data_IF_199615016233
#
_entry.id   IF_199615016233
#
_cell.length_a   1.000
_cell.length_b   1.000
_cell.length_c   1.000
_cell.angle_alpha   90.00
_cell.angle_beta   90.00
_cell.angle_gamma   90.00
#
_symmetry.space_group_name_H-M   'P 1'
#
loop_
_entity.id
_entity.type
_entity.pdbx_description
1 polymer ?
#
# COMPACT_ATOMS: atom_id res chain seq x y z
N UNK A 1 -18.01 -4.02 0.14
CA UNK A 1 -16.32 -4.50 1.19
C UNK A 1 -14.87 -3.31 0.29
N UNK A 2 -14.14 -3.07 1.01
CA UNK A 2 -12.88 -1.90 0.24
C UNK A 2 -11.79 -2.71 0.98
N UNK A 3 -10.90 -2.66 -0.55
CA UNK A 3 -9.52 -2.97 -0.42
C UNK A 3 -8.78 -2.11 -0.24
N UNK A 4 -7.93 -2.31 -0.09
CA UNK A 4 -5.90 -1.64 -0.03
C UNK A 4 -4.78 -2.59 0.00
N UNK A 5 -3.66 -1.98 -0.60
CA UNK A 5 -2.65 -2.40 0.12
C UNK A 5 -1.96 -2.48 1.28
N UNK A 6 -1.68 -2.90 1.91
CA UNK A 6 -1.26 -2.40 3.46
C UNK A 6 0.39 -1.41 2.99
N UNK A 7 0.42 -0.41 3.72
CA UNK A 7 1.00 0.94 3.63
C UNK A 7 2.46 0.67 3.83
N UNK A 8 2.74 -0.74 4.20
CA UNK A 8 4.20 -1.08 4.20
C UNK A 8 4.79 -1.53 2.99
N UNK A 9 3.98 -1.43 1.74
CA UNK A 9 4.66 -2.52 0.66
C UNK A 9 5.27 -1.13 0.14
N UNK A 10 4.66 -0.12 0.09
CA UNK A 10 5.20 1.14 -0.59
C UNK A 10 6.63 1.83 0.02
N UNK A 11 7.15 1.28 1.91
CA UNK A 11 8.67 1.63 2.02
C UNK A 11 9.51 1.02 0.76
N UNK A 12 9.07 0.18 -0.15
CA UNK A 12 10.25 -0.47 -1.49
C UNK A 12 10.02 0.17 -2.49
N UNK A 13 10.93 0.15 -3.64
CA UNK A 13 11.09 -0.19 -4.81
C UNK A 13 10.09 -1.38 -5.65
N UNK A 14 8.97 -0.98 -6.35
CA UNK A 14 8.10 -2.04 -6.62
C UNK A 14 8.69 -2.82 -7.70
N UNK A 15 9.39 -2.19 -8.50
CA UNK A 15 10.35 -3.02 -9.55
C UNK A 15 10.98 -4.19 -8.36
N UNK A 16 12.01 -3.24 -7.90
CA UNK A 16 12.69 -4.70 -7.11
C UNK A 16 12.44 -5.58 -6.34
N UNK A 17 10.87 -5.14 -5.75
CA UNK A 17 10.32 -6.23 -5.32
C UNK A 17 9.92 -7.45 -6.03
N UNK A 18 8.98 -6.89 -6.70
CA UNK A 18 8.11 -7.94 -8.03
C UNK A 18 9.16 -8.27 -9.10
N UNK A 19 9.89 -7.76 -9.93
CA UNK A 19 10.53 -8.25 -11.17
C UNK A 19 12.16 -8.56 -10.86
N UNK A 20 12.76 -7.92 -9.50
CA UNK A 20 13.95 -8.29 -9.07
C UNK A 20 14.32 -8.72 -8.05
N UNK A 21 13.65 -10.13 -7.48
CA UNK A 21 14.06 -10.89 -6.17
C UNK A 21 15.37 -11.08 -6.09
N UNK A 22 16.49 -11.37 -7.05
CA UNK A 22 17.72 -11.66 -6.77
C UNK A 22 18.41 -10.38 -6.39
N UNK A 23 17.91 -8.88 -6.67
CA UNK A 23 18.49 -7.64 -5.98
C UNK A 23 18.39 -7.48 -4.48
N UNK A 24 19.87 -6.65 -3.79
CA UNK A 24 19.08 -6.30 -2.34
C UNK A 24 18.13 -5.32 -2.06
N UNK A 25 17.55 -5.40 -1.21
CA UNK A 25 15.99 -4.63 -1.37
C UNK A 25 16.99 -3.69 -0.08
N UNK A 26 16.65 -2.73 -0.33
CA UNK A 26 16.80 -1.53 0.69
C UNK A 26 15.13 -0.61 1.01
N UNK A 27 15.04 0.02 2.13
CA UNK A 27 14.23 0.81 2.47
C UNK A 27 14.31 1.88 1.80
N UNK A 28 13.40 2.59 1.18
CA UNK A 28 13.47 3.84 0.03
C UNK A 28 12.65 5.03 0.57
N UNK A 29 11.73 4.32 0.69
CA UNK A 29 10.25 5.52 0.83
C UNK A 29 9.81 5.32 2.55
N UNK A 30 9.63 7.00 2.86
CA UNK A 30 8.75 7.11 3.93
C UNK A 30 7.29 6.82 4.40
N UNK A 31 6.54 6.43 4.82
CA UNK A 31 5.04 6.76 4.62
C UNK A 31 4.66 7.85 5.34
N UNK A 32 3.46 8.59 4.66
CA UNK A 32 2.66 8.23 3.59
C UNK A 32 3.70 8.48 2.25
N UNK A 33 3.80 7.52 1.53
CA UNK A 33 4.37 8.01 0.35
C UNK A 33 3.21 8.34 -0.98
N UNK A 34 4.00 9.10 -1.51
CA UNK A 34 3.08 10.27 -2.39
C UNK A 34 4.55 10.48 -4.06
N UNK A 35 4.08 9.14 -4.94
CA UNK A 35 4.44 9.56 -5.96
C UNK A 35 4.61 10.60 -6.54
N UNK A 36 3.51 11.55 -6.43
CA UNK A 36 3.85 13.27 -7.55
C UNK A 36 4.93 14.21 -6.51
N UNK A 37 5.11 14.11 -5.42
CA UNK A 37 5.86 14.78 -4.97
C UNK A 37 7.13 13.97 -5.02
N UNK A 38 7.41 12.70 -5.22
CA UNK A 38 8.95 12.42 -5.27
C UNK A 38 8.96 12.47 -6.94
N UNK A 39 8.59 12.43 -7.48
CA UNK A 39 8.33 12.72 -9.06
C UNK A 39 8.66 14.56 -9.36
N UNK A 40 7.93 15.13 -8.68
CA UNK A 40 8.21 16.74 -8.37
C UNK A 40 9.90 17.56 -8.04
N UNK A 41 10.14 16.18 -7.16
CA UNK A 41 11.41 15.81 -6.36
C UNK A 41 12.86 15.55 -7.23
N UNK A 42 12.28 14.88 -8.49
CA UNK A 42 13.17 14.00 -9.02
C UNK A 42 13.92 13.04 -8.62
N UNK A 43 13.07 12.44 -7.50
CA UNK A 43 13.81 10.68 -7.11
C UNK A 43 13.02 9.95 -7.55
N UNK A 44 12.30 10.03 -8.34
CA UNK A 44 11.33 8.79 -9.05
C UNK A 44 10.65 9.37 -10.48
N UNK A 45 11.08 8.96 -11.59
CA UNK A 45 10.25 8.84 -12.79
C UNK A 45 8.71 8.22 -12.90
N UNK A 46 7.46 8.68 -13.02
CA UNK A 46 6.34 8.01 -13.09
C UNK A 46 6.11 7.68 -14.74
N UNK A 47 6.12 6.42 -14.79
CA UNK A 47 5.25 6.12 -15.92
C UNK A 47 4.18 6.24 -16.25
N UNK A 48 3.41 7.52 -17.54
CA UNK A 48 2.66 7.59 -17.58
C UNK A 48 1.33 6.26 -17.44
N UNK A 49 1.64 5.41 -18.14
CA UNK A 49 0.82 4.26 -18.63
C UNK A 49 0.16 3.46 -16.90
N UNK A 50 1.07 3.46 -15.67
CA UNK A 50 0.99 2.97 -14.48
C UNK A 50 0.20 4.18 -13.34
N UNK A 51 0.23 5.49 -13.63
CA UNK A 51 -0.06 6.38 -12.75
C UNK A 51 0.22 6.49 -11.48
N UNK A 52 -0.12 7.82 -10.94
CA UNK A 52 0.41 7.81 -9.46
C UNK A 52 0.10 7.22 -8.55
N UNK A 53 0.51 6.44 -8.07
CA UNK A 53 0.28 5.96 -6.57
C UNK A 53 0.33 6.62 -5.34
N UNK A 54 -0.32 6.56 -4.17
CA UNK A 54 -0.02 7.24 -2.81
C UNK A 54 -0.56 6.21 -1.84
N UNK A 55 0.07 6.08 -0.98
CA UNK A 55 -0.27 5.15 0.68
C UNK A 55 -0.90 6.47 1.36
N UNK A 56 -1.18 5.23 2.30
CA UNK A 56 -2.00 6.18 3.28
C UNK A 56 -1.64 5.05 5.03
N UNK A 57 -2.24 5.48 5.85
CA UNK A 57 -2.53 4.68 7.26
C UNK A 57 -3.21 4.13 7.18
N UNK A 58 -3.14 3.27 8.07
CA UNK A 58 -4.43 2.20 8.64
C UNK A 58 -5.19 3.18 9.33
N UNK A 59 -4.99 3.97 10.07
CA UNK A 59 -5.55 5.26 10.85
C UNK A 59 -7.08 5.82 9.57
N UNK A 60 -6.07 6.71 8.46
CA UNK A 60 -6.98 7.56 7.63
C UNK A 60 -7.70 6.68 6.62
N UNK A 61 -7.67 5.36 6.87
CA UNK A 61 -8.21 4.18 5.43
C UNK A 61 -9.19 3.55 6.72
N UNK A 62 -9.22 2.64 7.63
CA UNK A 62 -10.00 2.25 8.87
C UNK A 62 -10.79 3.32 9.88
N UNK A 63 -10.04 4.00 10.57
CA UNK A 63 -10.36 5.26 11.53
C UNK A 63 -11.46 5.79 10.80
N UNK A 64 -10.65 6.30 9.61
CA UNK A 64 -11.98 7.48 8.69
C UNK A 64 -13.34 6.60 8.87
N UNK A 65 -13.39 5.42 8.38
CA UNK A 65 -14.58 4.75 8.23
C UNK A 65 -15.07 4.62 9.49
N UNK A 66 -14.64 4.46 10.77
CA UNK A 66 -15.69 4.54 11.93
C UNK A 66 -15.99 5.47 12.28
N UNK A 67 -15.04 6.86 12.41
CA UNK A 67 -15.37 8.23 12.67
C UNK A 67 -16.69 8.31 11.80
N UNK A 68 -16.74 7.75 10.75
CA UNK A 68 -17.96 8.44 9.75
C UNK A 68 -19.22 7.57 10.29
N UNK A 69 -19.21 6.92 11.58
CA UNK A 69 -20.53 6.22 11.98
C UNK A 69 -20.45 4.79 11.40
N UNK A 70 -19.72 3.84 10.65
CA UNK A 70 -19.74 2.74 10.44
C UNK A 70 -18.97 2.03 11.01
N UNK A 71 -19.76 0.86 11.46
CA UNK A 71 -18.89 -0.21 12.20
C UNK A 71 -18.62 -1.56 10.81
N UNK A 72 -17.76 -1.42 11.63
CA UNK A 72 -16.50 -2.94 10.99
C UNK A 72 -16.76 -4.11 11.01
N UNK A 73 -17.42 -4.95 10.78
CA UNK A 73 -17.86 -6.57 10.51
C UNK A 73 -17.06 -7.69 10.17
N UNK A 74 -16.65 -7.08 9.28
CA UNK A 74 -15.47 -8.31 9.04
C UNK A 74 -14.43 -7.87 8.32
N UNK A 75 -12.92 -8.44 8.36
CA UNK A 75 -12.10 -7.95 7.79
C UNK A 75 -10.90 -9.25 7.18
N UNK A 76 -10.31 -8.64 6.00
CA UNK A 76 -9.74 -9.98 5.37
C UNK A 76 -8.15 -9.16 4.87
N UNK A 77 -7.31 -10.40 4.88
CA UNK A 77 -6.01 -10.59 4.32
C UNK A 77 -5.53 -11.27 3.22
N UNK A 78 -4.92 -10.40 1.83
CA UNK A 78 -4.42 -11.79 1.22
C UNK A 78 -2.79 -11.27 0.94
N UNK A 79 -1.99 -12.30 -0.12
CA UNK A 79 -1.06 -12.14 -0.10
C UNK A 79 -0.96 -12.46 -1.76
N UNK A 80 0.25 -11.38 -2.37
CA UNK A 80 0.33 -11.64 -3.52
C UNK A 80 1.88 -12.87 -3.73
N UNK A 81 1.42 -14.18 -4.46
CA UNK A 81 2.63 -14.96 -4.55
C UNK A 81 3.93 -14.70 -4.50
N UNK A 82 3.85 -13.25 -5.77
CA UNK A 82 4.84 -13.09 -6.33
C UNK A 82 5.68 -12.17 -5.71
N UNK A 83 4.68 -11.36 -4.84
CA UNK A 83 5.91 -10.53 -4.09
C UNK A 83 6.93 -10.93 -3.09
N UNK A 84 8.01 -11.19 -3.52
CA UNK A 84 9.19 -11.46 -2.09
C UNK A 84 9.26 -11.26 -0.69
N UNK A 85 8.27 -10.70 -0.63
CA UNK A 85 8.04 -9.75 0.91
C UNK A 85 6.95 -10.58 1.42
N UNK A 86 5.88 -11.38 0.39
CA UNK A 86 4.47 -11.85 1.67
C UNK A 86 4.73 -12.42 2.40
N UNK A 87 6.04 -13.15 2.57
CA UNK A 87 6.25 -14.10 3.82
C UNK A 87 6.90 -13.70 5.02
N UNK A 88 6.69 -12.20 4.74
CA UNK A 88 7.01 -11.44 5.88
C UNK A 88 5.50 -10.55 6.51
N UNK A 89 5.03 -10.11 5.83
CA UNK A 89 3.02 -9.27 6.27
C UNK A 89 2.30 -9.91 5.21
N UNK A 90 1.22 -9.69 4.98
CA UNK A 90 0.24 -9.25 4.28
C UNK A 90 0.39 -8.22 3.21
N UNK A 91 -0.07 -8.28 1.71
CA UNK A 91 0.16 -7.29 1.08
C UNK A 91 -0.75 -6.68 1.09
N UNK A 92 -2.18 -7.23 0.67
CA UNK A 92 -3.58 -6.30 0.90
C UNK A 92 -4.49 -6.93 2.02
N UNK A 93 -4.99 -5.69 2.19
CA UNK A 93 -5.91 -5.70 3.70
C UNK A 93 -7.19 -5.45 2.56
N UNK A 94 -8.33 -5.93 3.15
CA UNK A 94 -10.03 -5.61 2.98
C UNK A 94 -10.62 -5.62 4.53
N UNK A 95 -11.74 -4.58 4.30
CA UNK A 95 -12.79 -4.18 5.25
C UNK A 95 -13.68 -4.52 5.02
N UNK A 96 -15.01 -4.74 5.89
CA UNK A 96 -16.19 -4.58 5.51
C UNK A 96 -17.43 -4.23 6.37
N UNK A 97 -17.48 -2.60 6.06
CA UNK A 97 -18.23 -1.51 7.06
C UNK A 97 -19.71 -1.67 6.80
N UNK A 98 -20.75 -1.58 7.59
CA UNK A 98 -22.48 -1.28 7.66
C UNK A 98 -22.24 0.17 7.96
N UNK A 99 -23.03 1.05 7.14
CA UNK A 99 -23.29 1.99 8.32
C UNK A 99 -24.25 1.91 9.24
N UNK A 100 -24.29 2.69 10.61
CA UNK A 100 -25.17 2.26 11.89
C UNK A 100 -26.41 3.25 11.45
#
# INVERSE_FOLDING_TARGET
MVGYMNPWIYMYDADTVWDYPEKELFLKYSLPFNSRQLEEEGVIEINPKYGYEFSHTLESQIRGQLNAGFAMIDFYESQDSANRLTQYGKDYLANLCIKL
#
